data_IF_410614687803
#
_entry.id   IF_410614687803
#
_cell.length_a   1.000
_cell.length_b   1.000
_cell.length_c   1.000
_cell.angle_alpha   90.00
_cell.angle_beta   90.00
_cell.angle_gamma   90.00
#
_symmetry.space_group_name_H-M   'P 1'
#
loop_
_entity.id
_entity.type
_entity.pdbx_description
1 polymer ?
#
# COMPACT_ATOMS: atom_id res chain seq x y z
N UNK A 1 -8.01 -3.82 7.66
CA UNK A 1 -8.84 -3.58 7.04
C UNK A 1 -9.41 -1.97 6.90
N UNK A 2 -9.76 -1.42 7.77
CA UNK A 2 -10.00 0.19 7.90
C UNK A 2 -9.68 0.56 6.35
N UNK A 3 -8.10 0.57 6.30
CA UNK A 3 -7.52 1.32 4.95
C UNK A 3 -8.34 0.78 4.10
N UNK A 4 -8.15 -0.32 3.98
CA UNK A 4 -8.04 -1.27 2.18
C UNK A 4 -9.89 -0.48 2.17
N UNK A 5 -10.68 -1.15 3.22
CA UNK A 5 -12.24 -0.22 2.71
C UNK A 5 -12.06 0.81 2.19
N UNK A 6 -11.83 1.68 2.86
CA UNK A 6 -11.06 3.23 2.18
C UNK A 6 -11.05 3.67 1.36
N UNK A 7 -9.95 2.74 1.06
CA UNK A 7 -9.35 2.55 -0.41
C UNK A 7 -10.45 1.83 -1.46
N UNK A 8 -11.09 1.05 -1.29
CA UNK A 8 -11.98 0.00 -2.17
C UNK A 8 -13.17 1.34 -2.32
N UNK A 9 -13.31 1.87 -1.42
CA UNK A 9 -14.85 2.73 -1.60
C UNK A 9 -14.42 3.99 -2.81
N UNK A 10 -13.24 4.68 -2.59
CA UNK A 10 -12.90 5.39 -3.83
C UNK A 10 -12.59 4.85 -4.93
N UNK A 11 -11.99 3.75 -5.08
CA UNK A 11 -12.19 3.36 -6.48
C UNK A 11 -13.05 2.62 -7.08
N UNK A 12 -14.14 1.58 -6.41
CA UNK A 12 -15.70 2.08 -6.90
C UNK A 12 -16.11 2.84 -7.96
N UNK A 13 -16.34 4.15 -6.76
CA UNK A 13 -16.54 5.28 -7.73
C UNK A 13 -16.43 5.30 -9.34
N UNK A 14 -14.48 5.17 -9.17
CA UNK A 14 -14.60 5.07 -10.80
C UNK A 14 -14.97 4.25 -11.34
N UNK A 15 -16.09 4.92 -12.47
CA UNK A 15 -16.49 3.30 -13.10
C UNK A 15 -15.34 3.04 -14.54
N UNK A 16 -14.55 3.88 -14.83
CA UNK A 16 -13.08 3.25 -15.82
C UNK A 16 -12.50 1.78 -15.30
N UNK A 17 -12.58 1.54 -14.24
CA UNK A 17 -11.57 0.50 -14.09
C UNK A 17 -12.36 -0.71 -12.93
N UNK A 18 -11.50 -1.64 -13.42
CA UNK A 18 -12.56 -2.78 -12.42
C UNK A 18 -11.70 -3.13 -11.41
N UNK A 19 -12.25 -3.21 -9.99
CA UNK A 19 -11.40 -3.41 -8.87
C UNK A 19 -11.73 -4.97 -8.25
N UNK A 20 -10.76 -5.46 -7.71
CA UNK A 20 -10.74 -6.82 -6.83
C UNK A 20 -9.82 -6.47 -5.58
N UNK A 21 -10.52 -7.38 -5.01
CA UNK A 21 -10.43 -6.90 -3.32
C UNK A 21 -10.56 -8.27 -2.74
N UNK A 22 -9.30 -8.98 -1.89
CA UNK A 22 -9.73 -10.05 -0.56
C UNK A 22 -10.20 -10.03 0.04
N UNK A 23 -11.17 -8.95 0.44
CA UNK A 23 -12.16 -9.26 1.18
C UNK A 23 -13.85 -8.19 1.52
N UNK A 24 -14.33 -7.88 2.04
CA UNK A 24 -15.12 -6.73 2.45
C UNK A 24 -15.42 -6.73 3.92
N UNK A 25 -16.01 -5.76 4.48
CA UNK A 25 -15.99 -5.34 5.71
C UNK A 25 -14.92 -5.56 6.62
N UNK A 26 -14.95 -7.09 7.44
CA UNK A 26 -13.66 -7.29 8.70
C UNK A 26 -13.28 -8.55 8.07
N UNK A 27 -13.74 -8.97 7.05
CA UNK A 27 -13.30 -10.26 6.40
C UNK A 27 -11.91 -9.86 5.59
N UNK A 28 -11.17 -10.93 5.53
CA UNK A 28 -9.71 -10.75 4.46
C UNK A 28 -9.79 -12.63 3.71
N UNK A 29 -9.11 -12.78 2.83
CA UNK A 29 -8.98 -13.53 2.33
C UNK A 29 -7.61 -14.19 2.58
N UNK A 30 -7.46 -15.76 2.69
CA UNK A 30 -5.86 -15.47 2.82
C UNK A 30 -4.55 -15.11 1.64
N UNK A 31 -3.88 -15.38 2.36
CA UNK A 31 -2.49 -14.89 1.39
C UNK A 31 -2.44 -15.42 -0.19
N UNK A 32 -2.51 -16.71 -0.19
CA UNK A 32 -2.71 -17.39 -1.42
C UNK A 32 -4.02 -17.26 -2.58
N UNK A 33 -4.75 -16.52 -1.86
CA UNK A 33 -6.33 -16.29 -2.60
C UNK A 33 -6.11 -15.20 -2.89
N UNK A 34 -5.34 -13.95 -2.17
CA UNK A 34 -5.02 -12.23 -2.60
C UNK A 34 -4.14 -12.84 -3.64
N UNK A 35 -2.98 -13.34 -3.88
CA UNK A 35 -1.91 -13.67 -4.71
C UNK A 35 -2.64 -13.65 -6.23
N UNK A 36 -3.19 -14.83 -6.06
CA UNK A 36 -4.34 -14.80 -7.32
C UNK A 36 -4.77 -13.74 -8.03
N UNK A 37 -5.47 -13.19 -7.12
CA UNK A 37 -6.40 -11.68 -7.22
C UNK A 37 -4.84 -10.95 -8.51
N UNK A 38 -3.66 -10.45 -8.29
CA UNK A 38 -2.44 -10.06 -8.77
C UNK A 38 -2.53 -10.45 -10.18
N UNK A 39 -2.32 -11.47 -10.93
CA UNK A 39 -2.64 -12.23 -12.06
C UNK A 39 -4.03 -11.43 -13.08
N UNK A 40 -3.16 -10.92 -13.98
CA UNK A 40 -4.00 -10.57 -15.15
C UNK A 40 -4.27 -8.89 -14.53
N UNK A 41 -3.94 -8.18 -13.00
CA UNK A 41 -4.30 -6.59 -12.98
C UNK A 41 -3.32 -5.97 -13.40
N UNK A 42 -3.47 -4.36 -13.37
CA UNK A 42 -2.73 -3.82 -14.33
C UNK A 42 -1.92 -3.26 -12.65
N UNK A 43 -2.10 -3.48 -11.73
CA UNK A 43 -1.77 -3.26 -10.50
C UNK A 43 -2.28 -4.22 -9.13
N UNK A 44 -1.50 -3.89 -8.37
CA UNK A 44 -1.71 -4.99 -7.31
C UNK A 44 -1.38 -4.14 -6.18
N UNK A 45 -2.11 -3.90 -4.92
CA UNK A 45 -1.44 -3.63 -3.74
C UNK A 45 -1.94 -3.89 -2.38
N UNK A 46 -0.94 -4.15 -1.45
CA UNK A 46 -1.51 -5.00 0.25
C UNK A 46 -1.15 -3.88 0.68
N UNK A 47 -1.72 -3.58 1.69
CA UNK A 47 -1.47 -2.55 2.87
C UNK A 47 -1.48 -3.38 4.34
N UNK A 48 -0.19 -2.42 4.77
CA UNK A 48 0.12 -3.26 6.37
C UNK A 48 0.63 -2.30 6.56
N UNK A 49 1.25 -2.60 7.97
CA UNK A 49 2.03 -1.64 9.13
C UNK A 49 3.29 -2.28 9.43
N UNK A 50 4.42 -1.29 9.63
CA UNK A 50 5.30 -1.82 9.63
C UNK A 50 5.58 -2.07 11.85
N UNK A 51 6.08 -2.73 12.17
CA UNK A 51 6.86 -2.51 13.48
C UNK A 51 8.14 -2.81 14.06
N UNK A 52 8.97 -2.00 14.88
CA UNK A 52 9.79 -2.40 15.66
C UNK A 52 10.09 -2.29 17.06
N UNK A 53 11.23 -2.94 17.43
CA UNK A 53 11.53 -2.70 18.44
C UNK A 53 11.74 -1.32 19.26
N UNK A 54 12.65 -0.56 18.18
CA UNK A 54 12.55 1.03 18.47
C UNK A 54 11.41 1.78 18.34
N UNK A 55 10.88 2.31 19.19
CA UNK A 55 9.23 2.82 19.12
C UNK A 55 9.37 4.37 18.20
N UNK A 56 10.80 5.29 18.26
CA UNK A 56 10.87 5.85 17.26
C UNK A 56 10.91 6.22 15.86
N UNK A 57 11.30 4.70 15.25
CA UNK A 57 11.34 4.44 13.76
C UNK A 57 9.83 4.66 13.67
N UNK A 58 9.70 5.08 12.25
CA UNK A 58 8.71 6.02 11.56
C UNK A 58 9.12 6.28 9.56
N UNK A 59 7.86 6.85 9.18
CA UNK A 59 8.18 6.74 7.78
C UNK A 59 7.58 5.68 6.63
N UNK A 60 6.87 5.85 5.76
CA UNK A 60 6.25 4.88 4.86
C UNK A 60 7.04 4.49 3.59
N UNK A 61 6.90 3.01 3.60
CA UNK A 61 8.06 2.25 2.44
C UNK A 61 7.19 1.37 1.75
N UNK A 62 7.21 1.22 0.43
CA UNK A 62 6.30 0.43 -0.26
C UNK A 62 7.28 -0.59 -0.90
N UNK A 63 7.26 -1.87 -1.01
CA UNK A 63 8.23 -3.06 -1.08
C UNK A 63 7.52 -3.45 -2.68
N UNK A 64 8.54 -3.66 -3.22
CA UNK A 64 7.88 -3.83 -4.76
C UNK A 64 9.11 -4.30 -5.76
N UNK A 65 8.73 -5.32 -6.30
CA UNK A 65 10.25 -5.92 -8.02
C UNK A 65 10.40 -4.41 -8.35
N UNK A 66 11.90 -4.24 -9.20
CA UNK A 66 12.10 -2.83 -9.28
C UNK A 66 11.48 -2.59 -10.90
N UNK A 67 10.88 -3.62 -12.00
CA UNK A 67 9.47 -2.65 -12.15
C UNK A 67 8.97 -2.28 -12.01
N UNK A 68 8.50 -1.89 -10.63
CA UNK A 68 7.06 -1.51 -10.15
C UNK A 68 7.63 -0.14 -9.48
N UNK A 69 9.21 0.22 -9.42
CA UNK A 69 9.50 0.95 -8.59
C UNK A 69 8.56 2.45 -8.62
N UNK A 70 8.22 2.96 -9.96
CA UNK A 70 7.53 4.03 -9.90
C UNK A 70 6.55 4.09 -9.28
N UNK A 71 5.34 2.99 -9.51
CA UNK A 71 4.31 2.93 -8.41
C UNK A 71 4.38 2.86 -7.18
N UNK A 72 5.55 2.31 -7.14
CA UNK A 72 6.16 2.41 -5.44
C UNK A 72 5.97 3.27 -4.97
N UNK A 73 7.17 4.62 -5.44
CA UNK A 73 7.48 5.38 -4.91
C UNK A 73 6.19 6.70 -4.79
N UNK A 74 5.14 6.50 -6.17
CA UNK A 74 3.79 7.04 -6.29
C UNK A 74 2.93 6.97 -4.59
N UNK A 75 2.65 5.74 -4.58
CA UNK A 75 2.29 4.96 -3.54
C UNK A 75 2.72 5.50 -1.74
N UNK A 76 3.90 5.71 -1.64
CA UNK A 76 4.55 6.07 -0.77
C UNK A 76 4.27 7.52 -0.22
N UNK A 77 4.36 8.69 -1.67
CA UNK A 77 4.33 9.95 -1.49
C UNK A 77 2.91 10.42 -1.49
N UNK A 78 1.92 9.15 -2.03
CA UNK A 78 0.56 9.59 -1.54
C UNK A 78 0.71 9.58 0.26
N UNK A 79 0.68 8.60 0.35
CA UNK A 79 0.22 8.39 2.29
C UNK A 79 1.24 9.79 2.97
N UNK A 80 2.80 9.69 2.28
CA UNK A 80 3.58 11.11 2.98
C UNK A 80 2.69 12.18 2.89
N UNK A 81 2.16 12.42 1.34
CA UNK A 81 1.36 13.92 1.74
C UNK A 81 0.22 14.04 2.09
N UNK A 82 -0.40 12.64 2.79
CA UNK A 82 -1.40 13.01 3.68
C UNK A 82 -1.29 13.35 5.27
N UNK A 83 0.14 12.26 5.97
CA UNK A 83 0.70 11.92 7.08
C UNK A 83 1.73 13.01 7.23
N UNK A 84 2.51 13.72 6.23
CA UNK A 84 3.51 14.32 6.82
C UNK A 84 4.89 13.38 6.81
N UNK A 85 4.70 12.03 6.87
CA UNK A 85 5.69 11.06 7.29
C UNK A 85 7.07 10.99 6.06
N UNK A 86 7.78 10.82 6.84
CA UNK A 86 9.29 10.94 5.89
C UNK A 86 9.11 9.68 4.93
N UNK A 87 9.79 9.27 3.88
CA UNK A 87 9.83 8.53 2.84
C UNK A 87 11.06 7.72 3.00
N UNK A 88 11.07 6.37 3.47
CA UNK A 88 11.80 5.62 3.70
C UNK A 88 12.62 5.02 1.74
N UNK A 89 13.89 4.24 2.36
CA UNK A 89 14.63 4.29 1.43
C UNK A 89 14.49 4.38 0.18
N UNK A 90 14.50 4.26 -1.67
CA UNK A 90 14.55 5.50 -2.58
C UNK A 90 13.40 6.16 -2.74
N UNK A 91 13.07 7.04 -2.11
CA UNK A 91 11.67 7.81 -2.30
C UNK A 91 10.67 7.12 -1.98
N UNK A 92 10.46 6.37 -0.75
CA UNK A 92 9.81 5.83 -0.22
C UNK A 92 9.44 4.05 -1.07
N UNK A 93 10.34 3.75 -1.89
CA UNK A 93 10.51 2.30 -2.78
C UNK A 93 11.61 1.48 -2.10
N UNK A 94 11.24 0.09 -1.78
CA UNK A 94 12.47 -0.27 -1.29
C UNK A 94 12.43 -2.03 -1.89
N UNK A 95 13.58 -2.80 -2.08
CA UNK A 95 13.41 -4.13 -2.79
C UNK A 95 13.24 -4.87 -1.54
N UNK A 96 12.56 -5.91 -2.32
CA UNK A 96 12.67 -7.03 -1.35
C UNK A 96 13.40 -8.04 -0.17
N UNK A 97 15.12 -7.78 -0.92
CA UNK A 97 16.40 -7.91 -0.39
C UNK A 97 16.37 -7.45 1.06
N UNK A 98 16.41 -5.78 0.49
CA UNK A 98 16.62 -4.70 1.33
C UNK A 98 15.32 -4.98 2.01
N UNK A 99 14.57 -5.09 2.52
CA UNK A 99 13.60 -5.37 3.02
C UNK A 99 13.40 -6.23 4.37
N UNK A 100 13.47 -6.11 5.46
CA UNK A 100 13.09 -6.50 7.23
C UNK A 100 12.76 -7.98 6.63
N UNK A 101 11.86 -7.75 5.88
CA UNK A 101 11.04 -9.51 5.74
C UNK A 101 11.93 -10.55 4.82
N UNK A 102 12.62 -9.86 3.75
CA UNK A 102 13.39 -10.49 2.45
C UNK A 102 12.49 -11.08 1.80
N UNK A 103 12.30 -12.26 0.83
CA UNK A 103 11.34 -12.32 0.36
C UNK A 103 9.82 -12.66 0.10
N UNK A 104 9.37 -12.20 -0.28
CA UNK A 104 7.43 -12.15 -0.63
C UNK A 104 7.08 -12.60 -1.21
N UNK A 105 6.16 -13.88 -0.71
CA UNK A 105 5.10 -13.97 -2.26
C UNK A 105 4.37 -13.20 -2.72
N UNK A 106 3.46 -11.81 -2.44
CA UNK A 106 2.91 -11.13 -2.97
C UNK A 106 3.81 -10.48 -4.37
N UNK A 107 4.82 -9.95 -2.98
CA UNK A 107 6.04 -9.36 -3.88
C UNK A 107 6.18 -10.35 -5.50
N UNK A 108 6.95 -11.18 -4.98
CA UNK A 108 7.49 -11.52 -6.35
C UNK A 108 6.27 -12.39 -7.41
N UNK A 109 4.46 -12.54 -7.08
CA UNK A 109 4.05 -12.51 -7.73
C UNK A 109 3.77 -10.94 -8.82
N UNK A 110 4.49 -10.10 -8.26
CA UNK A 110 4.01 -8.48 -9.07
C UNK A 110 3.46 -7.65 -8.46
N UNK A 111 2.70 -8.19 -6.99
CA UNK A 111 2.69 -7.19 -5.70
C UNK A 111 3.21 -6.00 -5.56
N UNK A 112 2.29 -4.83 -4.78
CA UNK A 112 3.23 -4.37 -4.08
C UNK A 112 2.79 -4.11 -2.59
N UNK A 113 3.56 -4.01 -1.53
CA UNK A 113 3.79 -4.11 -0.31
C UNK A 113 3.76 -2.53 0.45
N UNK A 114 2.81 -2.28 0.65
CA UNK A 114 2.69 -0.20 1.27
C UNK A 114 2.61 -0.73 2.64
N UNK A 115 3.73 -0.35 3.10
CA UNK A 115 4.09 -0.11 4.85
C UNK A 115 3.67 1.25 5.25
N UNK A 116 2.14 1.29 5.67
CA UNK A 116 1.90 2.92 5.55
C UNK A 116 2.33 3.49 6.95
N UNK A 117 2.43 3.01 8.00
CA UNK A 117 2.76 3.64 9.18
C UNK A 117 3.86 2.35 10.07
N UNK A 118 3.94 2.60 11.32
CA UNK A 118 5.25 2.21 11.93
C UNK A 118 3.76 1.45 13.53
N UNK A 119 3.33 0.49 13.77
CA UNK A 119 2.23 0.20 14.83
C UNK A 119 2.94 0.72 15.80
N UNK A 120 4.46 0.41 15.85
CA UNK A 120 4.81 0.45 17.51
C UNK A 120 5.51 2.16 17.87
N UNK A 121 4.80 3.09 16.99
CA UNK A 121 4.95 4.25 16.92
C UNK A 121 3.72 5.41 17.41
N UNK A 122 3.73 5.85 19.13
CA UNK A 122 2.35 6.20 19.07
C UNK A 122 1.79 7.18 17.90
N UNK A 123 2.39 7.81 17.87
CA UNK A 123 2.31 9.44 17.32
C UNK A 123 1.75 9.26 15.53
N UNK A 124 2.64 8.10 15.09
CA UNK A 124 2.42 7.32 13.81
C UNK A 124 0.87 6.67 13.70
N UNK A 125 0.83 6.21 14.49
CA UNK A 125 -0.94 5.05 14.85
C UNK A 125 -1.59 6.56 15.15
N UNK A 126 -1.54 7.19 15.64
CA UNK A 126 -2.63 8.39 15.91
C UNK A 126 -2.94 9.12 14.66
N UNK A 127 -2.20 9.38 14.09
CA UNK A 127 -2.18 10.22 12.27
C UNK A 127 -2.76 9.41 11.74
N UNK A 128 -2.79 7.86 11.55
CA UNK A 128 -3.37 6.84 11.08
C UNK A 128 -4.46 7.27 11.18
N UNK A 129 -5.01 6.75 12.88
CA UNK A 129 -6.14 6.65 12.84
C UNK A 129 -7.36 8.09 12.92
N UNK A 130 -6.74 9.37 12.75
CA UNK A 130 -7.07 10.61 12.67
C UNK A 130 -7.83 10.62 10.96
N UNK A 131 -6.58 9.91 10.06
CA UNK A 131 -6.50 10.92 8.61
C UNK A 131 -6.93 8.81 7.80
N UNK A 132 -7.36 8.05 7.69
CA UNK A 132 -7.10 6.73 7.30
C UNK A 132 -7.96 7.18 5.97
N UNK A 133 -9.24 7.99 6.12
CA UNK A 133 -9.99 8.14 5.15
C UNK A 133 -9.33 9.00 4.47
N UNK A 134 -8.28 10.04 4.42
CA UNK A 134 -7.73 10.86 2.87
C UNK A 134 -6.74 10.13 2.73
N UNK A 135 -5.49 9.47 3.62
CA UNK A 135 -4.74 8.15 3.29
C UNK A 135 -5.44 7.48 2.17
N UNK A 136 -6.30 6.85 2.48
CA UNK A 136 -7.09 5.79 0.97
C UNK A 136 -7.65 6.57 -0.03
N UNK A 137 -7.88 7.78 0.24
CA UNK A 137 -8.24 8.90 -0.70
C UNK A 137 -7.39 9.27 -1.60
N UNK A 138 -6.38 9.24 -1.23
CA UNK A 138 -4.84 9.85 -1.46
C UNK A 138 -3.93 8.15 -2.19
N UNK A 139 -4.03 7.23 -1.91
CA UNK A 139 -3.86 6.05 -2.04
C UNK A 139 -4.61 5.27 -4.02
N UNK A 140 -5.80 5.69 -3.68
CA UNK A 140 -7.13 5.31 -4.66
C UNK A 140 -6.79 6.43 -5.90
N UNK A 141 -5.82 7.33 -5.69
CA UNK A 141 -6.14 8.38 -7.09
C UNK A 141 -5.04 8.04 -7.55
N UNK A 142 -3.43 7.36 -6.88
CA UNK A 142 -2.57 7.16 -7.15
C UNK A 142 -2.88 5.96 -8.36
N UNK A 143 -3.34 4.97 -7.74
CA UNK A 143 -4.20 3.74 -8.42
C UNK A 143 -4.99 3.96 -9.73
N UNK A 144 -5.68 4.88 -9.98
CA UNK A 144 -6.67 5.28 -10.40
C UNK A 144 -5.92 5.69 -12.04
N UNK A 145 -5.10 6.94 -11.52
CA UNK A 145 -3.91 6.83 -12.65
C UNK A 145 -3.20 6.10 -13.20
N UNK A 146 -2.74 6.16 -12.61
CA UNK A 146 -1.56 4.46 -13.08
C UNK A 146 -2.12 3.43 -14.00
N UNK A 147 -3.44 3.27 -13.69
CA UNK A 147 -4.07 1.89 -14.41
C UNK A 147 -4.68 2.56 -15.65
N UNK A 148 -5.03 3.80 -15.80
CA UNK A 148 -5.66 4.63 -16.61
C UNK A 148 -4.39 5.28 -17.54
N UNK A 149 -3.43 4.99 -17.52
CA UNK A 149 -2.19 5.24 -17.71
C UNK A 149 -1.32 4.13 -18.92
N UNK A 150 -2.11 3.00 -18.34
CA UNK A 150 -1.88 1.32 -19.26
C UNK A 150 -2.92 1.01 -20.54
N UNK A 151 -3.42 2.07 -20.61
CA UNK A 151 -4.89 1.93 -21.57
C UNK A 151 -4.13 2.92 -22.52
#
# INVERSE_FOLDING_TARGET
VKLRNAILHYLQQDKEITTRCDGYGQVNLELKEAIKLIKGSDAAVEVHFNSSTNKTANGVECIALPKDKVLAQKLSAAVSKVTGSRLRGTEGFITQEDSARGKLGYVNAGGCILEVSFLSNDQELKVFEDKYWLIGKSISEVLIDYVKSKK
#
